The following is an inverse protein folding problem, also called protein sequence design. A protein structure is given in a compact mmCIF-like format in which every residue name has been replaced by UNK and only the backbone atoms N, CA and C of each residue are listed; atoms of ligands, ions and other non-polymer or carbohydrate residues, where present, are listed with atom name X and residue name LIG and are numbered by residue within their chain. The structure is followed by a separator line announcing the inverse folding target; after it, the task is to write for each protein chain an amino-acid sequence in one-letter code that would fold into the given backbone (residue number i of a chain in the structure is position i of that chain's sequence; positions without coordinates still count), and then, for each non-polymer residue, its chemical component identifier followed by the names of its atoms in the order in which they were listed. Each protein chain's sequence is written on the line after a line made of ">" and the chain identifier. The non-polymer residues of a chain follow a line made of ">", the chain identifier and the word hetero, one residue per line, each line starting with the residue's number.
data_IF_153958998644
#
_entry.id   IF_153958998644
#
_cell.length_a   1.000
_cell.length_b   1.000
_cell.length_c   1.000
_cell.angle_alpha   90.00
_cell.angle_beta   90.00
_cell.angle_gamma   90.00
#
_symmetry.space_group_name_H-M   'P 1'
#
loop_
_entity.id
_entity.type
_entity.pdbx_description
1 polymer ?
#
# COMPACT_ATOMS: atom_id res chain seq x y z
N UNK A 1 -51.29 -10.93 26.22
CA UNK A 1 -49.61 -10.59 24.82
C UNK A 1 -49.56 -8.85 24.96
N UNK A 2 -48.36 -8.26 25.24
CA UNK A 2 -47.52 -7.07 25.00
C UNK A 2 -46.61 -7.28 23.60
N UNK A 3 -46.94 -6.44 22.43
CA UNK A 3 -45.79 -6.77 21.59
C UNK A 3 -44.92 -5.06 21.85
N UNK A 4 -43.25 -5.37 22.08
CA UNK A 4 -42.89 -4.48 22.00
C UNK A 4 -41.51 -4.92 21.60
N UNK A 5 -41.36 -5.13 20.20
CA UNK A 5 -40.54 -5.44 19.33
C UNK A 5 -40.28 -4.49 17.99
N UNK A 6 -41.16 -3.84 17.86
CA UNK A 6 -40.63 -2.78 16.27
C UNK A 6 -40.14 -1.21 16.39
N UNK A 7 -40.25 -0.47 17.86
CA UNK A 7 -39.25 0.62 17.64
C UNK A 7 -37.78 0.90 17.83
N UNK A 8 -37.27 0.24 17.90
CA UNK A 8 -36.22 0.32 18.18
C UNK A 8 -35.06 -0.10 16.60
N UNK A 9 -35.55 -0.88 15.63
CA UNK A 9 -34.97 -1.20 14.34
C UNK A 9 -35.04 0.09 13.41
N UNK A 10 -35.74 1.19 13.57
CA UNK A 10 -36.27 2.17 12.90
C UNK A 10 -35.24 3.41 13.76
N UNK A 11 -34.71 3.75 14.57
CA UNK A 11 -33.57 4.92 14.67
C UNK A 11 -32.29 3.88 14.36
N UNK A 12 -32.44 2.88 14.01
CA UNK A 12 -30.68 2.41 13.85
C UNK A 12 -30.45 2.35 11.83
N UNK A 13 -31.80 1.89 11.58
CA UNK A 13 -31.86 2.66 10.17
C UNK A 13 -31.52 3.92 9.28
N UNK A 14 -32.46 5.24 9.99
CA UNK A 14 -31.47 6.45 10.48
C UNK A 14 -30.81 6.80 10.25
N UNK A 15 -29.95 6.15 11.77
CA UNK A 15 -28.70 6.67 12.03
C UNK A 15 -27.50 6.06 11.00
N UNK A 16 -27.81 5.13 10.53
CA UNK A 16 -27.05 4.57 9.32
C UNK A 16 -26.90 5.52 8.33
N UNK A 17 -28.18 5.46 7.34
CA UNK A 17 -28.49 7.03 6.49
C UNK A 17 -27.47 8.10 7.11
N UNK A 18 -27.18 8.32 8.11
CA UNK A 18 -27.43 9.47 8.52
C UNK A 18 -25.28 9.91 8.46
N UNK A 19 -24.70 8.81 8.17
CA UNK A 19 -23.46 8.64 8.49
C UNK A 19 -23.00 8.72 7.24
N UNK A 20 -23.79 9.59 5.95
CA UNK A 20 -23.01 9.98 5.22
C UNK A 20 -21.89 11.31 5.10
N UNK A 21 -20.77 10.69 5.16
CA UNK A 21 -19.57 11.18 6.05
C UNK A 21 -18.82 12.13 4.36
N UNK A 22 -18.33 13.34 4.54
CA UNK A 22 -17.84 13.53 3.05
C UNK A 22 -17.28 12.58 2.55
N UNK A 23 -17.72 12.09 1.17
CA UNK A 23 -16.86 11.23 -0.06
C UNK A 23 -15.28 12.33 0.13
N UNK A 24 -14.36 11.60 0.62
CA UNK A 24 -13.21 11.82 0.01
C UNK A 24 -13.09 11.70 -1.47
N UNK A 25 -12.47 12.27 -2.48
CA UNK A 25 -12.00 11.97 -3.53
C UNK A 25 -10.75 10.60 -3.56
N UNK A 26 -11.84 9.66 -4.29
CA UNK A 26 -10.64 8.64 -4.39
C UNK A 26 -10.32 8.16 -5.83
N UNK A 27 -8.87 8.14 -6.06
CA UNK A 27 -8.58 7.98 -7.36
C UNK A 27 -8.45 6.22 -7.86
N UNK A 28 -8.67 6.24 -9.00
CA UNK A 28 -8.46 4.57 -9.67
C UNK A 28 -7.67 3.54 -8.90
N UNK A 29 -6.16 4.57 -8.95
CA UNK A 29 -5.32 3.56 -8.55
C UNK A 29 -6.06 3.25 -7.09
N UNK A 30 -6.39 3.81 -6.22
CA UNK A 30 -6.81 3.83 -4.81
C UNK A 30 -7.93 2.50 -4.94
N UNK A 31 -8.82 2.16 -6.04
CA UNK A 31 -9.70 1.02 -5.95
C UNK A 31 -8.38 -0.23 -6.45
N UNK A 32 -7.53 -0.02 -7.67
CA UNK A 32 -6.62 -0.87 -7.70
C UNK A 32 -6.13 -1.91 -6.36
N UNK A 33 -5.70 -0.56 -5.52
CA UNK A 33 -4.40 -1.08 -4.77
C UNK A 33 -5.16 -1.83 -3.40
N UNK A 34 -6.89 -1.56 -3.07
CA UNK A 34 -7.40 -2.24 -2.10
C UNK A 34 -7.82 -3.34 -2.62
N UNK A 35 -8.21 -3.51 -3.41
CA UNK A 35 -8.25 -4.68 -4.30
C UNK A 35 -7.30 -5.94 -4.92
N UNK A 36 -6.14 -5.46 -4.46
CA UNK A 36 -4.87 -6.49 -4.45
C UNK A 36 -5.15 -6.91 -3.05
N UNK A 37 -4.80 -8.49 -3.01
CA UNK A 37 -4.93 -9.38 -1.78
C UNK A 37 -3.39 -9.38 -1.60
N UNK A 38 -2.92 -9.20 -0.10
CA UNK A 38 -2.07 -9.43 0.52
C UNK A 38 -1.40 -10.71 0.50
N UNK A 39 -0.58 -10.49 1.26
CA UNK A 39 0.19 -12.44 1.57
C UNK A 39 -1.21 -13.14 2.69
N UNK A 40 -1.52 -12.94 2.91
CA UNK A 40 -2.13 -13.35 3.84
C UNK A 40 -1.77 -13.30 5.32
N UNK A 41 -2.65 -13.99 6.61
CA UNK A 41 -2.49 -14.31 8.30
C UNK A 41 -1.93 -15.57 8.09
N UNK A 42 -0.84 -15.34 9.30
CA UNK A 42 -0.59 -16.72 10.22
C UNK A 42 0.84 -17.18 9.57
N UNK A 43 1.47 -17.62 10.48
CA UNK A 43 2.86 -18.58 10.05
C UNK A 43 3.05 -19.60 9.60
N UNK A 44 1.81 -20.48 9.97
CA UNK A 44 1.48 -21.78 9.58
C UNK A 44 1.13 -22.09 8.35
N UNK A 45 -0.29 -21.00 7.65
CA UNK A 45 -0.39 -20.78 6.68
C UNK A 45 0.29 -20.13 5.92
N UNK A 46 1.24 -19.01 5.68
CA UNK A 46 2.44 -18.84 5.08
C UNK A 46 3.54 -19.75 4.55
N UNK A 47 3.75 -20.82 5.71
CA UNK A 47 4.63 -21.37 5.41
C UNK A 47 4.01 -22.67 4.60
N UNK A 48 2.98 -22.91 4.31
CA UNK A 48 2.17 -23.73 3.52
C UNK A 48 2.05 -23.27 2.04
N UNK A 49 2.35 -22.09 1.63
CA UNK A 49 2.33 -21.26 0.77
C UNK A 49 0.91 -20.69 0.58
N UNK A 50 0.28 -20.44 1.74
CA UNK A 50 -0.95 -19.77 1.51
C UNK A 50 -2.35 -20.48 1.59
N UNK A 51 -1.93 -21.98 1.10
CA UNK A 51 -3.00 -23.17 1.52
C UNK A 51 -3.47 -23.55 2.60
N UNK A 52 -4.16 -22.63 3.38
CA UNK A 52 -4.32 -22.92 4.42
C UNK A 52 -5.66 -22.93 4.60
N UNK A 53 -6.90 -22.58 3.78
CA UNK A 53 -8.46 -22.83 4.34
C UNK A 53 -9.39 -23.98 4.61
N UNK A 54 -8.56 -24.74 4.14
CA UNK A 54 -9.02 -26.32 4.11
C UNK A 54 -8.81 -27.02 5.70
N UNK A 55 -7.77 -26.18 6.37
CA UNK A 55 -7.31 -27.26 8.00
C UNK A 55 -6.93 -25.94 8.63
N UNK A 56 -7.79 -24.88 8.84
CA UNK A 56 -7.41 -23.49 9.66
C UNK A 56 -7.74 -23.99 11.04
N UNK A 57 -6.86 -24.26 11.75
CA UNK A 57 -7.18 -24.70 13.22
C UNK A 57 -6.19 -24.25 14.09
N UNK A 58 -5.86 -22.78 14.18
CA UNK A 58 -5.41 -22.11 15.11
C UNK A 58 -6.51 -20.38 15.05
N UNK A 59 -5.69 -19.32 16.02
CA UNK A 59 -6.29 -17.86 16.07
C UNK A 59 -6.35 -17.61 14.40
N UNK A 60 -5.40 -17.68 13.51
CA UNK A 60 -5.45 -17.31 12.06
C UNK A 60 -6.47 -17.90 11.06
N UNK A 61 -7.57 -18.69 12.17
CA UNK A 61 -8.52 -19.54 10.98
C UNK A 61 -9.44 -18.32 11.15
N UNK A 62 -9.48 -17.19 12.03
CA UNK A 62 -10.71 -15.96 12.06
C UNK A 62 -10.49 -15.15 10.54
N UNK A 63 -9.24 -15.29 9.90
CA UNK A 63 -8.83 -14.71 8.56
C UNK A 63 -9.39 -15.74 7.42
N UNK A 64 -8.98 -17.18 7.46
CA UNK A 64 -8.67 -18.04 6.31
C UNK A 64 -9.78 -18.73 5.93
N UNK A 65 -10.67 -19.20 7.30
CA UNK A 65 -12.43 -20.02 7.34
C UNK A 65 -12.62 -19.83 8.65
N UNK A 66 -13.58 -18.53 9.16
CA UNK A 66 -13.61 -18.83 10.77
C UNK A 66 -14.23 -20.09 11.24
N UNK A 67 -15.14 -21.22 10.56
CA UNK A 67 -15.75 -21.99 11.33
C UNK A 67 -14.63 -23.13 11.56
N UNK A 68 -13.54 -23.26 10.87
CA UNK A 68 -12.27 -23.73 11.70
C UNK A 68 -11.34 -23.55 13.23
N UNK A 69 -12.60 -22.25 13.54
CA UNK A 69 -12.12 -21.51 15.41
C UNK A 69 -12.78 -22.76 15.69
N UNK A 70 -13.75 -23.32 15.37
CA UNK A 70 -14.63 -24.54 16.42
C UNK A 70 -13.52 -25.92 16.71
N UNK A 71 -12.52 -25.96 16.15
CA UNK A 71 -12.04 -27.17 16.22
C UNK A 71 -10.92 -26.62 17.35
N UNK A 72 -10.80 -25.68 17.84
CA UNK A 72 -10.17 -24.99 19.17
C UNK A 72 -10.06 -26.16 20.12
N UNK A 73 -9.11 -26.88 21.10
CA UNK A 73 -9.39 -27.15 22.10
C UNK A 73 -9.08 -26.58 22.94
N UNK A 74 -8.53 -25.53 23.12
CA UNK A 74 -7.78 -24.69 23.94
C UNK A 74 -7.60 -23.21 23.82
N UNK A 75 -7.45 -22.27 24.99
CA UNK A 75 -7.23 -20.81 24.56
C UNK A 75 -5.80 -20.61 23.80
N UNK A 76 -6.10 -19.68 22.31
CA UNK A 76 -4.48 -19.74 21.72
C UNK A 76 -4.47 -18.30 21.83
N UNK A 77 -2.98 -18.11 21.55
CA UNK A 77 -2.47 -16.37 21.87
C UNK A 77 -1.81 -16.43 20.70
N UNK A 78 -2.03 -15.66 19.81
CA UNK A 78 -0.83 -15.46 18.58
C UNK A 78 0.04 -13.90 18.33
N UNK A 79 1.19 -14.11 17.75
CA UNK A 79 1.67 -13.24 18.06
C UNK A 79 2.93 -13.13 16.71
N UNK A 80 3.02 -12.19 15.98
CA UNK A 80 3.99 -12.33 14.30
C UNK A 80 4.32 -11.00 14.53
N UNK A 81 5.29 -10.86 14.01
CA UNK A 81 6.11 -9.58 12.96
C UNK A 81 6.46 -10.40 12.04
N UNK A 82 6.14 -9.23 10.69
CA UNK A 82 6.66 -9.73 9.60
C UNK A 82 7.63 -8.33 8.57
N UNK A 83 8.87 -8.89 7.94
CA UNK A 83 10.03 -8.27 7.68
C UNK A 83 9.34 -8.47 5.61
N UNK A 84 8.48 -7.35 5.27
CA UNK A 84 8.92 -7.35 3.99
C UNK A 84 10.00 -7.18 3.24
N UNK A 85 10.87 -8.05 2.06
CA UNK A 85 11.94 -7.27 1.58
C UNK A 85 11.60 -8.06 -0.16
N UNK A 86 11.25 -6.79 -1.14
CA UNK A 86 10.94 -6.64 -2.29
C UNK A 86 11.96 -6.06 -2.86
N UNK A 87 12.43 -6.72 -4.10
CA UNK A 87 13.33 -6.43 -5.08
C UNK A 87 12.98 -6.04 -6.76
N UNK A 88 12.51 -4.91 -6.60
CA UNK A 88 12.46 -5.02 -8.56
C UNK A 88 13.45 -4.30 -9.43
N UNK A 89 13.64 -4.82 -10.64
CA UNK A 89 14.31 -4.49 -11.43
C UNK A 89 13.84 -3.94 -12.51
N UNK A 90 14.45 -2.75 -12.65
CA UNK A 90 13.49 -1.67 -13.73
C UNK A 90 14.82 -1.79 -14.79
N UNK A 91 14.39 -1.44 -16.12
CA UNK A 91 15.21 -1.42 -17.46
C UNK A 91 14.68 -0.51 -17.96
N UNK A 92 15.80 0.89 -18.17
CA UNK A 92 15.76 2.18 -19.04
C UNK A 92 16.92 2.41 -19.65
N UNK A 93 16.73 2.69 -21.01
CA UNK A 93 17.33 3.22 -21.85
C UNK A 93 18.80 2.31 -21.87
N UNK A 94 18.43 0.61 -21.78
CA UNK A 94 19.51 -0.44 -22.04
C UNK A 94 19.84 -0.75 -20.93
N UNK A 95 19.70 0.16 -19.25
CA UNK A 95 20.33 -0.18 -18.32
C UNK A 95 19.43 -0.43 -16.81
N UNK A 96 19.57 -1.90 -16.75
CA UNK A 96 18.78 -2.47 -15.66
C UNK A 96 19.79 -1.86 -14.75
N UNK A 97 18.73 -1.60 -13.93
CA UNK A 97 18.73 -0.98 -11.77
C UNK A 97 18.17 -2.36 -11.13
N UNK A 98 18.73 -2.72 -9.90
CA UNK A 98 18.06 -3.79 -9.25
C UNK A 98 17.55 -2.41 -7.76
N UNK A 99 16.70 -2.25 -7.53
CA UNK A 99 16.12 -1.64 -5.82
C UNK A 99 15.45 -2.69 -5.25
N UNK A 100 15.91 -2.68 -4.12
CA UNK A 100 15.30 -3.07 -2.80
C UNK A 100 14.68 -2.49 -1.89
N UNK A 101 13.18 -2.82 -1.67
CA UNK A 101 12.36 -2.22 -0.58
C UNK A 101 12.37 -3.15 0.59
N UNK A 102 12.23 -2.69 2.02
CA UNK A 102 12.46 -3.60 2.88
C UNK A 102 11.20 -2.73 4.22
N UNK A 103 11.17 -3.43 5.11
CA UNK A 103 10.05 -2.89 6.23
C UNK A 103 10.00 -4.18 7.04
N UNK A 104 9.47 -3.49 8.31
CA UNK A 104 9.05 -4.35 9.45
C UNK A 104 7.82 -3.61 10.00
N UNK A 105 6.58 -5.02 10.46
CA UNK A 105 5.81 -4.30 11.19
C UNK A 105 5.44 -5.59 11.85
N UNK A 106 4.43 -5.23 12.88
CA UNK A 106 3.37 -6.14 13.34
C UNK A 106 2.74 -7.07 12.77
N UNK A 107 2.82 -8.17 12.42
CA UNK A 107 1.83 -8.52 11.39
C UNK A 107 0.76 -9.30 11.85
N UNK A 108 0.93 -10.10 12.91
CA UNK A 108 -1.09 -10.72 13.16
C UNK A 108 -0.69 -10.22 14.82
N UNK A 109 -1.77 -10.29 15.92
CA UNK A 109 -2.02 -10.47 17.17
C UNK A 109 -3.14 -10.64 17.79
N UNK A 110 -3.63 -11.46 17.98
CA UNK A 110 -4.50 -11.99 19.04
C UNK A 110 -5.05 -13.06 19.72
N UNK A 111 -6.34 -13.71 19.71
CA UNK A 111 -6.73 -14.32 21.19
C UNK A 111 -7.67 -15.30 20.48
N UNK A 112 -7.80 -16.45 20.47
CA UNK A 112 -9.11 -16.98 20.74
C UNK A 112 -9.69 -18.32 21.31
N UNK A 113 -10.37 -17.90 22.44
CA UNK A 113 -11.21 -18.59 23.64
C UNK A 113 -12.04 -19.77 22.98
N UNK A 114 -12.07 -20.94 23.95
CA UNK A 114 -13.48 -21.81 23.92
C UNK A 114 -14.12 -21.29 24.96
N UNK A 115 -15.64 -21.19 24.90
CA UNK A 115 -16.24 -21.54 25.94
C UNK A 115 -17.07 -22.30 25.86
N UNK A 116 -17.70 -22.90 27.48
CA UNK A 116 -17.89 -24.03 27.77
C UNK A 116 -19.60 -24.24 27.37
N UNK A 117 -19.83 -24.91 26.14
CA UNK A 117 -21.08 -25.32 25.68
C UNK A 117 -21.83 -26.76 25.84
N UNK A 118 -23.00 -27.06 26.47
CA UNK A 118 -23.27 -28.49 26.49
C UNK A 118 -23.12 -29.70 25.36
N UNK A 119 -23.06 -29.08 24.37
CA UNK A 119 -22.87 -30.36 23.32
C UNK A 119 -21.76 -29.30 22.15
N UNK A 120 -20.64 -30.24 21.26
CA UNK A 120 -19.78 -29.26 20.46
C UNK A 120 -18.77 -28.17 20.76
N UNK A 121 -18.13 -27.41 20.21
CA UNK A 121 -17.44 -26.41 20.61
C UNK A 121 -18.16 -24.83 20.44
N UNK A 122 -17.73 -23.93 20.79
CA UNK A 122 -18.20 -23.10 21.12
C UNK A 122 -16.79 -21.86 21.16
N UNK A 123 -16.27 -20.95 20.06
CA UNK A 123 -15.08 -20.42 20.53
C UNK A 123 -15.47 -19.12 20.11
N UNK A 124 -14.94 -18.05 20.39
CA UNK A 124 -14.64 -16.81 20.05
C UNK A 124 -13.06 -16.35 20.12
N UNK A 125 -13.06 -15.47 18.71
CA UNK A 125 -11.47 -14.92 18.87
C UNK A 125 -11.83 -13.31 18.53
N UNK A 126 -10.60 -12.90 18.87
CA UNK A 126 -9.95 -11.21 18.62
C UNK A 126 -8.79 -10.88 18.16
N UNK A 127 -8.63 -10.20 17.83
CA UNK A 127 -7.42 -9.37 17.21
C UNK A 127 -7.08 -8.80 15.88
N UNK A 128 -6.02 -8.36 15.43
CA UNK A 128 -5.34 -7.25 14.99
C UNK A 128 -4.48 -8.41 13.69
N UNK A 129 -3.97 -7.57 12.26
CA UNK A 129 -3.28 -8.51 11.62
C UNK A 129 -3.16 -7.67 10.26
N UNK A 130 -2.29 -7.37 10.07
CA UNK A 130 -2.25 -6.93 8.53
C UNK A 130 -2.31 -7.47 6.91
N UNK A 131 -3.32 -7.33 6.52
CA UNK A 131 -4.01 -7.80 5.73
C UNK A 131 -2.71 -7.62 4.27
N UNK A 132 -2.63 -6.72 4.24
CA UNK A 132 -1.61 -5.51 2.78
C UNK A 132 -0.62 -5.05 3.33
N UNK A 133 0.76 -5.05 3.08
CA UNK A 133 1.59 -4.86 3.30
C UNK A 133 2.02 -3.28 1.84
N UNK A 134 2.91 -2.22 1.66
CA UNK A 134 2.45 -1.73 0.44
C UNK A 134 4.18 -0.99 0.49
N UNK A 135 4.74 -1.44 1.43
CA UNK A 135 6.04 -1.93 1.10
C UNK A 135 7.01 -2.20 -0.50
N UNK A 136 7.10 -1.39 -1.01
CA UNK A 136 7.32 -1.50 -2.77
C UNK A 136 8.46 -0.55 -2.74
N UNK A 137 9.57 -1.04 -4.25
CA UNK A 137 10.14 0.14 -4.81
C UNK A 137 10.94 -0.34 -5.86
N UNK A 138 10.60 1.08 -6.84
CA UNK A 138 11.51 0.75 -8.14
C UNK A 138 12.57 1.89 -8.15
N UNK A 139 13.28 1.37 -9.15
CA UNK A 139 14.58 2.61 -9.23
C UNK A 139 14.79 2.17 -10.90
N UNK A 140 15.13 3.25 -11.64
CA UNK A 140 15.75 3.13 -13.01
C UNK A 140 17.02 4.31 -13.22
N UNK A 141 17.69 3.71 -13.35
CA UNK A 141 18.49 5.27 -14.09
C UNK A 141 18.93 4.85 -15.81
N UNK A 142 19.39 5.87 -16.43
CA UNK A 142 19.86 5.64 -17.33
C UNK A 142 20.25 7.15 -18.22
N UNK A 143 20.79 7.14 -19.56
CA UNK A 143 21.81 8.64 -20.23
C UNK A 143 19.84 8.15 -21.17
N UNK A 144 19.92 9.66 -21.07
CA UNK A 144 18.45 10.02 -22.17
C UNK A 144 19.77 10.97 -23.59
N UNK A 145 19.76 10.34 -24.26
CA UNK A 145 20.23 11.04 -25.55
C UNK A 145 19.73 12.19 -26.29
N UNK A 146 18.31 12.33 -25.67
CA UNK A 146 17.54 13.88 -26.39
C UNK A 146 16.52 14.43 -25.66
N UNK A 147 16.32 13.86 -24.47
CA UNK A 147 15.60 15.24 -23.73
C UNK A 147 16.36 15.13 -22.09
N UNK A 148 16.12 16.57 -21.53
CA UNK A 148 16.60 16.94 -20.32
C UNK A 148 14.81 17.89 -20.08
N UNK A 149 14.81 17.73 -18.73
CA UNK A 149 14.23 18.83 -18.07
C UNK A 149 14.20 20.02 -17.91
N UNK A 150 15.61 20.65 -17.71
CA UNK A 150 16.13 22.07 -18.19
C UNK A 150 15.55 22.21 -19.77
N UNK A 151 15.76 21.26 -20.61
CA UNK A 151 15.68 21.64 -21.79
C UNK A 151 14.43 21.84 -22.39
N UNK A 152 13.38 21.48 -21.49
CA UNK A 152 11.67 21.56 -21.46
C UNK A 152 11.20 22.53 -20.92
N UNK A 153 11.82 23.31 -19.87
CA UNK A 153 11.55 24.22 -18.90
C UNK A 153 12.17 25.47 -19.73
N UNK A 154 13.72 25.40 -20.24
CA UNK A 154 14.11 26.42 -20.79
C UNK A 154 15.26 25.96 -21.86
N UNK A 155 14.90 25.63 -22.98
CA UNK A 155 15.45 25.07 -24.42
C UNK A 155 16.71 26.72 -24.85
N UNK A 156 17.46 26.21 -24.50
CA UNK A 156 18.90 26.53 -25.33
C UNK A 156 18.48 27.24 -27.01
N UNK A 157 18.56 28.76 -26.67
CA UNK A 157 18.51 29.61 -28.55
C UNK A 157 17.25 29.75 -28.38
N UNK A 158 16.30 29.54 -27.36
CA UNK A 158 14.87 29.89 -27.88
C UNK A 158 14.72 30.84 -27.13
N UNK A 159 13.57 31.94 -27.87
CA UNK A 159 13.48 32.97 -27.27
C UNK A 159 12.68 32.84 -25.49
N UNK A 160 12.76 33.41 -24.66
CA UNK A 160 12.67 33.18 -23.05
C UNK A 160 11.13 34.47 -23.56
N UNK A 161 9.63 33.66 -23.11
CA UNK A 161 8.90 34.51 -22.21
C UNK A 161 8.92 35.65 -21.72
N UNK A 162 7.77 36.77 -21.83
CA UNK A 162 8.15 37.45 -20.53
C UNK A 162 7.45 37.28 -19.01
N UNK A 163 7.13 36.20 -19.10
CA UNK A 163 6.82 35.79 -17.83
C UNK A 163 7.65 34.33 -17.24
N UNK A 164 8.35 34.51 -16.61
CA UNK A 164 9.66 33.60 -15.90
C UNK A 164 9.10 33.52 -14.63
N UNK A 165 8.23 33.80 -13.91
CA UNK A 165 8.03 33.46 -12.47
C UNK A 165 7.39 32.05 -12.48
N UNK A 166 6.93 31.25 -13.61
CA UNK A 166 6.90 29.80 -13.57
C UNK A 166 8.01 29.05 -14.47
N UNK A 167 9.02 29.69 -14.61
CA UNK A 167 10.26 29.00 -15.11
C UNK A 167 11.08 28.38 -14.30
N UNK A 168 10.91 26.67 -13.68
CA UNK A 168 11.44 26.80 -12.44
C UNK A 168 13.25 26.33 -13.07
N UNK A 169 13.35 26.11 -14.19
CA UNK A 169 14.83 26.20 -14.97
C UNK A 169 15.47 27.51 -14.26
N UNK A 170 15.10 28.81 -14.96
CA UNK A 170 15.28 30.09 -14.35
C UNK A 170 15.36 30.59 -13.05
N UNK A 171 13.94 29.73 -12.54
CA UNK A 171 14.09 30.55 -11.11
C UNK A 171 14.90 29.65 -9.91
N UNK A 172 15.58 28.47 -10.49
CA UNK A 172 16.50 27.51 -9.96
C UNK A 172 18.31 28.25 -10.40
N UNK A 173 18.47 28.69 -10.94
CA UNK A 173 19.34 29.26 -11.20
C UNK A 173 20.20 27.70 -12.09
N UNK A 174 19.50 27.15 -12.87
CA UNK A 174 19.99 26.05 -13.55
C UNK A 174 19.69 26.52 -15.24
N UNK A 175 19.51 27.79 -15.95
CA UNK A 175 19.06 28.06 -17.20
C UNK A 175 19.79 29.84 -16.77
N UNK A 176 20.37 30.61 -17.62
CA UNK A 176 20.31 31.77 -17.52
C UNK A 176 19.65 32.41 -18.71
N UNK A 177 20.01 33.87 -19.12
CA UNK A 177 19.37 34.86 -20.39
C UNK A 177 20.11 35.29 -20.37
N UNK A 178 20.37 35.94 -22.37
CA UNK A 178 20.89 36.36 -23.13
C UNK A 178 19.86 37.27 -23.40
N UNK A 179 20.07 38.39 -22.14
CA UNK A 179 18.60 39.90 -22.37
C UNK A 179 19.25 40.70 -23.82
N UNK A 180 20.04 40.20 -24.79
CA UNK A 180 20.36 40.88 -26.11
C UNK A 180 19.97 40.32 -27.33
N UNK A 181 19.94 38.95 -27.01
CA UNK A 181 19.20 38.44 -28.09
C UNK A 181 17.69 38.04 -27.47
N UNK A 182 17.81 37.93 -26.40
CA UNK A 182 16.22 37.62 -25.77
C UNK A 182 16.00 35.90 -25.71
N UNK A 183 17.09 35.45 -25.25
CA UNK A 183 17.13 34.12 -25.59
C UNK A 183 17.55 33.07 -24.18
N UNK A 184 17.22 32.18 -24.01
CA UNK A 184 17.71 31.08 -23.22
C UNK A 184 19.04 30.52 -23.71
N UNK A 185 19.74 30.49 -22.22
CA UNK A 185 21.20 30.04 -22.42
C UNK A 185 21.33 28.73 -21.06
N UNK A 186 21.23 27.85 -21.62
CA UNK A 186 21.62 26.32 -20.82
C UNK A 186 22.49 25.80 -21.10
N UNK A 187 23.14 25.44 -20.05
CA UNK A 187 24.37 24.76 -19.92
C UNK A 187 24.46 23.03 -20.19
N UNK A 188 22.84 22.30 -20.16
CA UNK A 188 22.70 20.99 -20.17
C UNK A 188 21.34 21.22 -21.52
N UNK A 189 22.40 20.74 -22.58
CA UNK A 189 21.55 21.34 -24.32
C UNK A 189 20.33 20.02 -24.33
N UNK A 190 20.60 18.88 -24.00
CA UNK A 190 19.55 17.29 -24.82
C UNK A 190 19.77 16.48 -23.89
N UNK A 191 21.21 16.38 -23.32
CA UNK A 191 21.39 14.56 -23.33
C UNK A 191 21.67 14.98 -21.69
N UNK A 192 21.14 14.04 -21.12
CA UNK A 192 21.50 14.11 -19.26
C UNK A 192 20.95 12.43 -18.83
N UNK A 193 22.11 12.25 -17.87
CA UNK A 193 21.92 10.65 -17.33
C UNK A 193 20.76 11.11 -15.76
N UNK A 194 19.13 10.21 -16.48
CA UNK A 194 17.95 10.72 -15.61
C UNK A 194 18.22 9.36 -14.61
N UNK A 195 17.78 9.32 -13.14
CA UNK A 195 17.15 8.54 -12.27
C UNK A 195 15.96 8.83 -11.86
N UNK A 196 15.37 7.76 -11.63
CA UNK A 196 14.03 7.88 -10.49
C UNK A 196 14.00 6.99 -9.98
N UNK A 197 13.27 7.24 -8.58
CA UNK A 197 13.01 6.51 -7.65
C UNK A 197 11.65 6.43 -6.98
N UNK A 198 11.08 5.42 -6.78
CA UNK A 198 9.56 5.47 -6.43
C UNK A 198 9.91 4.44 -5.05
N UNK A 199 9.12 4.80 -3.96
CA UNK A 199 9.11 4.36 -3.16
C UNK A 199 7.76 4.09 -2.04
N UNK A 200 7.16 3.08 -2.00
CA UNK A 200 6.09 3.08 -1.50
C UNK A 200 6.34 2.21 0.21
N UNK A 201 4.82 2.79 1.22
CA UNK A 201 4.79 2.46 1.93
C UNK A 201 3.62 2.48 2.53
N UNK A 202 3.54 1.54 3.93
CA UNK A 202 2.35 2.10 4.92
C UNK A 202 1.66 0.11 4.36
N UNK A 203 0.38 0.22 4.71
CA UNK A 203 0.23 -0.82 4.62
C UNK A 203 -2.02 -0.66 5.26
N UNK A 204 -2.53 -2.13 5.18
CA UNK A 204 -4.20 -2.25 5.30
C UNK A 204 -3.81 -3.13 6.76
N UNK A 205 -4.54 -2.28 7.75
CA UNK A 205 -4.74 -3.40 9.14
C UNK A 205 -5.85 -3.81 9.29
N UNK A 206 -6.21 -4.65 9.98
CA UNK A 206 -7.81 -5.52 10.04
C UNK A 206 -7.71 -5.77 11.55
N UNK A 207 -8.94 -5.34 12.13
CA UNK A 207 -9.53 -5.71 13.32
C UNK A 207 -10.53 -7.06 12.94
N UNK A 208 -10.50 -7.56 13.67
CA UNK A 208 -11.60 -8.73 13.54
C UNK A 208 -12.22 -9.50 14.69
N UNK A 209 -13.29 -9.65 15.03
CA UNK A 209 -14.04 -10.04 15.73
C UNK A 209 -14.44 -11.39 15.25
N UNK A 210 -14.49 -12.76 15.31
CA UNK A 210 -15.21 -14.32 15.31
C UNK A 210 -15.79 -14.56 15.86
N UNK A 211 -16.85 -15.72 15.94
CA UNK A 211 -17.38 -16.62 16.46
C UNK A 211 -17.50 -18.15 15.62
N UNK A 212 -17.73 -18.88 16.44
CA UNK A 212 -17.52 -20.38 15.75
C UNK A 212 -18.01 -21.22 16.43
N UNK A 213 -19.18 -22.14 15.87
CA UNK A 213 -19.81 -23.35 16.70
C UNK A 213 -20.05 -24.49 15.85
N UNK A 214 -19.96 -25.49 16.52
CA UNK A 214 -20.30 -26.67 16.44
C UNK A 214 -22.23 -26.89 15.98
N UNK A 215 -21.98 -26.90 15.08
CA UNK A 215 -23.87 -27.19 14.92
C UNK A 215 -24.68 -28.50 14.46
N UNK A 216 -23.91 -29.58 14.31
CA UNK A 216 -23.72 -30.61 13.81
C UNK A 216 -23.24 -31.56 13.91
N UNK A 217 -22.68 -32.80 13.99
CA UNK A 217 -21.89 -33.73 14.10
C UNK A 217 -21.31 -33.82 12.18
N UNK A 218 -20.08 -33.34 12.29
CA UNK A 218 -19.16 -32.72 11.16
C UNK A 218 -19.75 -31.90 10.26
N UNK A 219 -20.05 -30.70 11.26
CA UNK A 219 -20.80 -29.60 10.65
C UNK A 219 -20.42 -28.48 11.58
N UNK A 220 -20.01 -27.80 11.30
CA UNK A 220 -19.31 -26.28 12.14
C UNK A 220 -19.70 -25.45 11.29
N UNK A 221 -20.06 -23.93 12.09
CA UNK A 221 -20.32 -22.93 11.39
C UNK A 221 -19.40 -21.90 12.03
N UNK A 222 -19.05 -20.33 11.28
CA UNK A 222 -18.34 -19.89 11.92
C UNK A 222 -18.61 -18.03 10.86
N UNK A 223 -18.63 -17.12 11.82
CA UNK A 223 -18.78 -16.03 10.72
C UNK A 223 -17.34 -15.28 11.42
N UNK A 224 -16.46 -14.51 10.56
CA UNK A 224 -16.28 -13.17 11.12
C UNK A 224 -16.29 -11.88 10.89
N UNK A 225 -15.99 -10.58 11.74
CA UNK A 225 -16.30 -9.51 11.56
C UNK A 225 -15.59 -8.76 11.44
N UNK A 226 -15.18 -8.16 10.31
CA UNK A 226 -13.27 -7.01 10.23
C UNK A 226 -13.62 -5.49 9.85
N UNK A 227 -12.72 -4.75 10.49
CA UNK A 227 -12.99 -3.41 9.81
C UNK A 227 -11.12 -3.28 9.75
N UNK A 228 -11.50 -2.66 8.62
CA UNK A 228 -10.36 -2.30 7.73
C UNK A 228 -9.66 -0.95 7.71
N UNK A 229 -8.71 -0.83 8.20
CA UNK A 229 -7.86 0.57 7.92
C UNK A 229 -6.51 0.46 7.92
N UNK A 230 -6.24 1.47 6.77
CA UNK A 230 -4.97 1.87 6.76
C UNK A 230 -4.15 2.95 6.11
N UNK A 231 -2.76 3.29 6.09
CA UNK A 231 -2.23 4.57 5.31
C UNK A 231 -1.23 3.80 3.71
N UNK A 232 -1.39 4.97 3.04
CA UNK A 232 -0.47 4.95 2.08
C UNK A 232 0.22 5.85 1.67
N UNK A 233 1.88 5.74 1.84
CA UNK A 233 2.49 7.01 0.70
C UNK A 233 3.27 6.00 -0.34
N UNK A 234 3.17 7.60 -1.10
CA UNK A 234 3.63 7.17 -2.37
C UNK A 234 4.63 8.66 -2.93
N UNK A 235 6.10 7.61 -2.55
CA UNK A 235 6.88 8.61 -2.60
C UNK A 235 7.69 8.83 -4.13
N UNK A 236 7.89 10.24 -4.68
CA UNK A 236 8.77 9.61 -6.22
C UNK A 236 9.45 10.89 -6.41
N UNK A 237 11.31 10.42 -6.94
CA UNK A 237 12.13 11.37 -6.65
C UNK A 237 12.66 11.48 -8.34
N UNK A 238 13.36 12.06 -9.07
CA UNK A 238 13.56 12.48 -10.43
C UNK A 238 14.49 13.15 -9.92
N UNK A 239 15.36 12.71 -10.79
CA UNK A 239 17.09 13.85 -10.26
C UNK A 239 17.43 13.48 -11.76
N UNK A 240 17.95 14.22 -12.50
CA UNK A 240 18.88 15.11 -13.81
C UNK A 240 20.52 14.94 -12.90
N UNK A 241 21.25 14.87 -13.59
CA UNK A 241 22.72 14.57 -13.36
C UNK A 241 24.02 13.89 -14.70
N UNK A 242 24.67 15.28 -14.37
CA UNK A 242 25.80 14.99 -15.58
C UNK A 242 26.65 14.09 -14.89
N UNK A 243 26.79 13.12 -14.99
CA UNK A 243 28.00 12.00 -14.51
C UNK A 243 28.92 12.21 -15.27
N UNK A 244 28.83 12.30 -16.96
CA UNK A 244 29.29 12.11 -17.80
C UNK A 244 30.30 13.35 -17.92
N UNK A 245 29.90 14.32 -17.02
CA UNK A 245 30.66 15.31 -17.55
C UNK A 245 30.43 16.36 -18.26
N UNK A 246 29.53 15.84 -19.27
CA UNK A 246 29.52 16.89 -20.49
C UNK A 246 29.41 18.06 -20.56
N UNK A 247 28.91 18.63 -19.35
CA UNK A 247 28.77 20.21 -19.11
C UNK A 247 29.48 20.98 -18.59
N UNK A 248 30.58 20.49 -18.38
CA UNK A 248 31.83 21.33 -17.42
C UNK A 248 32.05 22.55 -17.58
N UNK A 249 31.82 23.12 -19.41
CA UNK A 249 32.34 24.57 -19.42
C UNK A 249 31.17 25.11 -19.51
N UNK A 250 30.29 26.44 -18.82
CA UNK A 250 29.33 27.40 -19.23
C UNK A 250 30.02 27.87 -20.53
N UNK A 251 28.70 28.32 -21.52
CA UNK A 251 29.16 29.23 -22.36
C UNK A 251 29.43 30.61 -21.87
#
# INVERSE_FOLDING_TARGET
>A
MRAYTLRLLMPLGIAMLLSSGAALSQFPEDALRLSMPGIGVGTRALGMGTAYTGIASDYSAIYWNPAGLAQLKYGEFMGAFTFPSVTDEGLFFGNTTSTTASGAHLGALGFAAPFPVKRGSFVVALGFHRDNSFVNGLGYEGFNPSYSYIQNSAPDGQPYGYDLTENLAYQLYLADLDTVNGVFISPIRDRVTQLAQVSESGGIDAWSIAGAMDLAYNFSFGVTLTYHAGSYTYDRRYTEEDRDQIYQTYP
#
